data_IF_189781023266
#
_entry.id   IF_189781023266
#
_cell.length_a   1.000
_cell.length_b   1.000
_cell.length_c   1.000
_cell.angle_alpha   90.00
_cell.angle_beta   90.00
_cell.angle_gamma   90.00
#
_symmetry.space_group_name_H-M   'P 1'
#
loop_
_entity.id
_entity.type
_entity.pdbx_description
1 polymer ?
#
# COMPACT_ATOMS: atom_id res chain seq x y z
N UNK A 1 -12.65 29.48 4.69
CA UNK A 1 -13.64 28.20 4.37
C UNK A 1 -12.59 27.97 3.31
N UNK A 2 -11.55 27.25 3.80
CA UNK A 2 -10.62 26.59 2.59
C UNK A 2 -11.55 25.52 2.10
N UNK A 3 -12.25 25.46 1.24
CA UNK A 3 -12.83 24.80 -0.10
C UNK A 3 -11.59 24.15 -0.30
N UNK A 4 -11.93 22.64 -0.32
CA UNK A 4 -10.68 21.85 -1.14
C UNK A 4 -11.54 20.69 -1.75
N UNK A 5 -12.27 20.34 -1.41
CA UNK A 5 -13.11 19.20 -1.95
C UNK A 5 -14.23 19.76 -3.95
N UNK A 6 -14.50 18.18 -3.99
CA UNK A 6 -15.59 18.45 -5.21
C UNK A 6 -16.88 18.73 -4.78
N UNK A 7 -17.30 18.43 -4.11
CA UNK A 7 -18.55 19.04 -2.99
C UNK A 7 -18.52 20.64 -2.70
N UNK A 8 -17.29 21.25 -2.65
CA UNK A 8 -16.88 22.86 -2.56
C UNK A 8 -16.78 22.98 -3.67
N UNK A 9 -16.53 22.56 -5.01
CA UNK A 9 -16.18 22.99 -5.95
C UNK A 9 -17.73 22.91 -6.57
N UNK A 10 -18.81 21.76 -5.92
CA UNK A 10 -20.16 22.69 -6.66
C UNK A 10 -20.76 23.64 -5.90
N UNK A 11 -20.61 23.60 -4.36
CA UNK A 11 -21.07 24.95 -3.56
C UNK A 11 -21.11 26.16 -4.42
N UNK A 12 -19.46 26.08 -4.52
CA UNK A 12 -19.02 27.54 -5.27
C UNK A 12 -19.28 27.42 -6.76
N UNK A 13 -19.69 26.43 -7.14
CA UNK A 13 -20.05 26.47 -8.59
C UNK A 13 -22.02 27.32 -8.32
N UNK A 14 -22.46 26.32 -7.61
CA UNK A 14 -23.88 27.20 -7.05
C UNK A 14 -23.95 28.38 -6.65
N UNK A 15 -22.78 29.12 -6.11
CA UNK A 15 -23.19 30.51 -5.39
C UNK A 15 -22.78 31.33 -6.78
N UNK A 16 -22.64 30.96 -7.91
CA UNK A 16 -22.29 31.88 -9.10
C UNK A 16 -23.07 31.77 -10.10
N UNK A 17 -24.19 31.04 -10.11
CA UNK A 17 -25.51 31.19 -10.74
C UNK A 17 -26.06 32.41 -10.36
N UNK A 18 -26.14 32.79 -8.89
CA UNK A 18 -26.98 33.74 -8.37
C UNK A 18 -26.30 35.54 -8.36
N UNK A 19 -25.02 35.30 -8.89
CA UNK A 19 -24.49 35.94 -8.81
C UNK A 19 -24.00 37.15 -10.03
N UNK A 20 -23.56 38.43 -9.95
CA UNK A 20 -23.46 39.22 -11.55
C UNK A 20 -22.63 38.46 -11.96
N UNK A 21 -21.97 37.75 -13.51
CA UNK A 21 -21.11 37.47 -13.95
C UNK A 21 -21.55 37.85 -15.54
N UNK A 22 -20.29 37.96 -16.06
CA UNK A 22 -20.13 37.99 -17.21
C UNK A 22 -18.92 37.70 -18.15
N UNK A 23 -19.08 36.81 -19.15
CA UNK A 23 -18.57 35.81 -20.32
C UNK A 23 -17.12 36.82 -20.57
N UNK A 24 -15.29 36.19 -20.34
CA UNK A 24 -14.58 37.25 -21.29
C UNK A 24 -13.79 35.87 -20.92
N UNK A 25 -12.86 35.86 -22.52
CA UNK A 25 -11.91 34.52 -22.63
C UNK A 25 -10.77 35.61 -21.51
N UNK A 26 -9.83 34.53 -20.89
CA UNK A 26 -9.57 34.45 -20.05
C UNK A 26 -9.61 34.75 -18.82
N UNK A 27 -10.90 35.02 -18.49
CA UNK A 27 -11.63 35.58 -17.37
C UNK A 27 -11.52 34.31 -16.30
N UNK A 28 -10.78 34.58 -14.96
CA UNK A 28 -10.56 33.98 -14.27
C UNK A 28 -11.05 34.27 -12.96
N UNK A 29 -11.92 34.93 -12.58
CA UNK A 29 -13.25 35.25 -11.46
C UNK A 29 -12.96 36.71 -10.72
N UNK A 30 -12.21 37.39 -11.50
CA UNK A 30 -12.20 38.87 -10.61
C UNK A 30 -12.86 39.82 -11.38
N UNK A 31 -13.36 40.98 -10.46
CA UNK A 31 -14.18 42.05 -10.36
C UNK A 31 -14.05 42.64 -11.28
N UNK A 32 -15.01 43.31 -12.34
CA UNK A 32 -14.93 43.98 -13.17
C UNK A 32 -15.31 45.68 -12.54
N UNK A 33 -15.14 46.94 -13.48
CA UNK A 33 -15.60 47.93 -12.61
C UNK A 33 -16.91 47.94 -11.91
N UNK A 34 -17.84 47.15 -12.54
CA UNK A 34 -19.17 47.04 -12.13
C UNK A 34 -19.68 46.32 -11.25
N UNK A 35 -18.64 45.49 -11.03
CA UNK A 35 -18.69 44.96 -9.85
C UNK A 35 -19.00 43.28 -10.28
N UNK A 36 -18.95 42.78 -11.30
CA UNK A 36 -19.27 41.50 -12.04
C UNK A 36 -17.92 40.53 -12.20
N UNK A 37 -18.36 39.39 -11.82
CA UNK A 37 -17.32 38.26 -11.73
C UNK A 37 -17.26 37.90 -13.37
N UNK A 38 -16.21 37.85 -13.76
CA UNK A 38 -15.52 38.11 -14.88
C UNK A 38 -14.88 36.43 -15.32
N UNK A 39 -15.43 35.47 -16.01
CA UNK A 39 -15.03 34.20 -16.02
C UNK A 39 -14.90 33.64 -17.76
N UNK A 40 -14.21 33.06 -17.82
CA UNK A 40 -14.50 31.90 -19.01
C UNK A 40 -14.25 30.00 -18.34
N UNK A 41 -14.50 29.31 -19.24
CA UNK A 41 -15.11 28.07 -18.85
C UNK A 41 -14.08 27.63 -17.66
N UNK A 42 -12.91 27.47 -18.20
CA UNK A 42 -11.98 26.74 -16.99
C UNK A 42 -11.24 27.96 -15.89
N UNK A 43 -11.92 29.23 -16.28
CA UNK A 43 -11.29 30.14 -14.99
C UNK A 43 -12.48 30.07 -13.68
N UNK A 44 -13.72 29.51 -14.13
CA UNK A 44 -14.97 29.43 -13.28
C UNK A 44 -13.98 28.40 -12.33
N UNK A 45 -13.33 27.04 -12.38
CA UNK A 45 -12.72 26.28 -11.91
C UNK A 45 -11.38 26.62 -11.29
N UNK A 46 -10.59 27.30 -12.32
CA UNK A 46 -9.39 27.76 -11.53
C UNK A 46 -9.25 29.24 -10.56
N UNK A 47 -10.53 29.88 -10.37
CA UNK A 47 -10.85 30.91 -9.51
C UNK A 47 -11.01 30.28 -8.03
N UNK A 48 -11.62 28.74 -7.88
CA UNK A 48 -12.08 28.09 -6.91
C UNK A 48 -10.70 27.65 -6.24
N UNK A 49 -9.84 26.83 -7.67
CA UNK A 49 -8.53 26.37 -7.22
C UNK A 49 -7.83 27.14 -6.46
N UNK A 50 -7.57 28.67 -7.01
CA UNK A 50 -6.51 29.53 -6.46
C UNK A 50 -7.38 30.12 -5.08
N UNK A 51 -8.34 29.79 -4.74
CA UNK A 51 -8.91 30.61 -3.87
C UNK A 51 -9.44 31.90 -3.72
N UNK A 52 -9.65 32.12 -4.97
CA UNK A 52 -10.01 33.54 -4.98
C UNK A 52 -11.32 33.88 -5.21
N UNK A 53 -11.77 34.20 -4.22
CA UNK A 53 -13.69 34.12 -3.47
C UNK A 53 -13.27 35.23 -2.94
N UNK A 54 -13.01 36.07 -3.22
CA UNK A 54 -13.38 37.82 -2.95
C UNK A 54 -13.24 39.10 -3.77
N UNK A 55 -13.44 39.78 -3.82
CA UNK A 55 -13.04 41.37 -4.49
C UNK A 55 -11.37 41.73 -4.65
N UNK A 56 -10.40 41.46 -3.78
CA UNK A 56 -9.55 41.69 -3.23
C UNK A 56 -8.48 40.96 -4.55
N UNK A 57 -7.41 41.67 -4.63
CA UNK A 57 -6.49 41.09 -5.68
C UNK A 57 -5.53 40.02 -5.23
N UNK A 58 -5.82 38.70 -4.57
CA UNK A 58 -5.41 37.76 -4.24
C UNK A 58 -3.86 37.19 -4.85
N UNK A 59 -3.00 37.11 -4.20
CA UNK A 59 -1.88 36.84 -4.69
C UNK A 59 -1.36 35.25 -4.63
N UNK A 60 -2.44 34.45 -5.10
CA UNK A 60 -3.04 33.10 -5.10
C UNK A 60 -3.18 32.89 -6.54
N UNK A 61 -2.62 33.07 -7.50
CA UNK A 61 -2.82 32.51 -9.02
C UNK A 61 -1.29 32.19 -9.26
N UNK A 62 -1.71 30.74 -9.85
CA UNK A 62 -0.86 30.10 -10.43
C UNK A 62 -0.21 29.04 -8.88
N UNK A 63 -0.23 29.28 -7.65
CA UNK A 63 0.23 28.57 -6.61
C UNK A 63 -0.26 27.25 -6.11
N UNK A 64 -1.50 26.85 -5.85
CA UNK A 64 -2.36 25.97 -5.75
C UNK A 64 -2.38 24.94 -7.02
N UNK A 65 -2.77 25.59 -8.13
CA UNK A 65 -3.03 24.73 -9.54
C UNK A 65 -2.16 25.82 -10.65
N UNK A 66 -1.71 24.89 -11.58
CA UNK A 66 -0.99 26.17 -12.74
C UNK A 66 -2.27 26.11 -13.85
N UNK A 67 -1.35 27.32 -13.95
CA UNK A 67 -2.60 28.61 -14.90
C UNK A 67 -2.59 27.39 -16.24
N UNK A 68 -3.42 26.86 -16.69
CA UNK A 68 -3.73 25.99 -18.09
C UNK A 68 -5.08 26.12 -18.60
N UNK A 69 -5.20 25.82 -19.20
CA UNK A 69 -6.72 25.46 -20.27
C UNK A 69 -7.47 24.58 -20.10
N UNK A 70 -8.80 24.36 -20.91
CA UNK A 70 -9.54 23.34 -20.38
C UNK A 70 -9.20 21.87 -20.95
N UNK A 71 -8.29 21.63 -22.08
CA UNK A 71 -7.48 20.83 -23.04
C UNK A 71 -6.49 20.50 -22.01
N UNK A 72 -5.56 21.40 -21.84
CA UNK A 72 -4.75 20.86 -20.43
C UNK A 72 -5.03 20.48 -19.23
N UNK A 73 -6.07 20.78 -19.07
CA UNK A 73 -6.48 20.30 -17.91
C UNK A 73 -7.38 18.52 -18.15
N UNK A 74 -7.89 18.01 -18.92
CA UNK A 74 -8.08 17.10 -19.44
C UNK A 74 -7.23 16.30 -19.60
N UNK A 75 -5.87 16.61 -20.17
CA UNK A 75 -4.45 15.89 -20.64
C UNK A 75 -4.05 15.64 -19.65
N UNK A 76 -4.02 16.27 -18.46
CA UNK A 76 -3.20 16.08 -16.77
C UNK A 76 -4.65 15.13 -16.23
N UNK A 77 -5.76 15.28 -16.85
CA UNK A 77 -6.04 13.93 -15.63
C UNK A 77 -5.92 12.46 -15.94
N UNK A 78 -5.61 11.86 -15.03
CA UNK A 78 -5.55 10.16 -14.87
C UNK A 78 -6.44 9.78 -14.53
N UNK A 79 -7.93 9.85 -14.48
CA UNK A 79 -9.27 9.61 -13.98
C UNK A 79 -10.11 9.89 -14.85
N UNK A 80 -10.69 9.46 -16.21
CA UNK A 80 -11.47 9.83 -16.91
C UNK A 80 -12.15 9.08 -18.28
N UNK A 81 -13.44 9.62 -18.23
CA UNK A 81 -13.61 8.40 -19.39
C UNK A 81 -14.89 8.85 -20.75
N UNK A 82 -15.37 8.88 -21.64
CA UNK A 82 -16.36 9.16 -22.34
C UNK A 82 -17.64 9.54 -21.65
N UNK A 83 -17.89 10.73 -22.12
CA UNK A 83 -19.20 11.27 -21.65
C UNK A 83 -20.57 10.27 -21.36
N UNK A 84 -20.51 8.99 -21.97
CA UNK A 84 -21.35 7.80 -22.22
C UNK A 84 -21.18 7.19 -20.69
N UNK A 85 -20.36 7.21 -19.89
CA UNK A 85 -19.71 6.06 -19.14
C UNK A 85 -19.72 7.15 -17.56
N UNK A 86 -20.03 8.43 -17.57
CA UNK A 86 -19.89 9.28 -16.32
C UNK A 86 -20.75 9.07 -15.20
N UNK A 87 -19.73 8.57 -13.86
CA UNK A 87 -20.34 7.98 -12.80
C UNK A 87 -21.23 9.28 -12.31
N UNK A 88 -22.39 9.00 -11.59
CA UNK A 88 -22.97 10.31 -10.87
C UNK A 88 -22.51 10.53 -9.57
N UNK A 89 -21.33 11.20 -10.07
CA UNK A 89 -20.39 11.59 -8.90
C UNK A 89 -20.47 12.88 -9.13
N UNK A 90 -21.44 14.30 -8.31
CA UNK A 90 -20.94 15.55 -8.22
C UNK A 90 -19.07 16.01 -8.22
N UNK A 91 -19.15 16.72 -8.70
CA UNK A 91 -17.90 17.72 -8.83
C UNK A 91 -16.65 17.30 -9.57
N UNK A 92 -17.37 16.01 -10.26
CA UNK A 92 -16.87 15.45 -11.84
C UNK A 92 -16.77 16.76 -12.74
N UNK A 93 -15.26 17.14 -13.43
CA UNK A 93 -15.52 17.81 -14.78
C UNK A 93 -16.21 16.93 -16.17
N UNK A 94 -16.55 17.88 -16.73
CA UNK A 94 -17.27 17.23 -18.01
C UNK A 94 -16.43 17.97 -19.33
N UNK A 95 -16.19 17.65 -19.91
CA UNK A 95 -15.08 17.96 -21.25
C UNK A 95 -15.57 17.97 -22.41
N UNK A 96 -15.21 19.18 -23.72
CA UNK A 96 -15.04 19.01 -24.80
C UNK A 96 -13.83 19.53 -25.41
N UNK A 97 -13.38 19.24 -26.52
CA UNK A 97 -12.15 20.03 -27.01
C UNK A 97 -12.44 21.59 -27.18
N UNK A 98 -11.71 22.53 -26.16
CA UNK A 98 -11.71 24.00 -26.09
C UNK A 98 -12.62 24.60 -24.82
N UNK A 99 -13.33 23.16 -24.08
CA UNK A 99 -14.81 23.98 -23.08
C UNK A 99 -14.75 22.54 -22.15
N UNK A 100 -15.34 23.18 -21.00
CA UNK A 100 -14.97 22.59 -19.37
C UNK A 100 -16.24 22.83 -18.82
N UNK A 101 -16.77 21.94 -17.78
CA UNK A 101 -17.87 22.37 -17.05
C UNK A 101 -17.94 21.78 -15.96
N UNK A 102 -18.73 21.81 -14.65
CA UNK A 102 -18.44 20.92 -13.39
C UNK A 102 -19.88 20.36 -13.60
N UNK A 103 -19.43 18.66 -13.34
CA UNK A 103 -20.94 18.21 -13.28
C UNK A 103 -21.41 18.09 -11.68
N UNK A 104 -23.05 18.34 -11.43
CA UNK A 104 -23.69 18.39 -10.07
C UNK A 104 -24.23 17.26 -9.91
N UNK A 105 -24.32 16.15 -10.96
CA UNK A 105 -25.31 15.59 -10.88
C UNK A 105 -26.57 14.95 -12.18
N UNK A 106 -27.53 13.72 -12.08
CA UNK A 106 -28.25 13.65 -12.85
C UNK A 106 -28.14 14.31 -14.12
N UNK A 107 -26.86 14.18 -14.95
CA UNK A 107 -26.91 15.21 -16.36
C UNK A 107 -26.74 16.40 -16.57
N UNK A 108 -26.71 17.01 -14.97
CA UNK A 108 -26.83 18.68 -14.96
C UNK A 108 -25.85 19.14 -15.23
N UNK A 109 -24.79 20.45 -15.45
CA UNK A 109 -23.55 20.86 -15.46
C UNK A 109 -23.75 22.22 -15.29
N UNK A 110 -22.60 22.88 -14.28
CA UNK A 110 -22.37 24.24 -13.83
C UNK A 110 -21.48 24.62 -14.92
N UNK A 111 -21.21 25.61 -15.75
CA UNK A 111 -20.30 25.76 -17.09
C UNK A 111 -20.64 27.23 -16.84
N UNK A 112 -19.50 28.31 -17.37
CA UNK A 112 -19.58 29.94 -17.64
C UNK A 112 -19.28 29.53 -19.26
N UNK A 113 -19.95 30.29 -20.19
CA UNK A 113 -20.68 30.23 -21.33
C UNK A 113 -21.19 31.65 -21.64
N UNK A 114 -20.54 31.80 -23.13
CA UNK A 114 -20.48 33.67 -23.85
C UNK A 114 -21.83 33.39 -23.71
N UNK A 115 -22.53 34.53 -24.02
CA UNK A 115 -24.36 34.59 -24.31
C UNK A 115 -25.20 33.82 -25.38
N UNK A 116 -24.82 33.45 -26.02
CA UNK A 116 -24.48 32.84 -27.38
C UNK A 116 -25.63 31.32 -27.13
N UNK A 117 -24.77 30.83 -26.38
CA UNK A 117 -25.46 29.80 -25.68
C UNK A 117 -26.56 29.64 -24.67
N UNK A 118 -27.37 31.04 -24.56
CA UNK A 118 -28.76 30.49 -24.03
C UNK A 118 -28.62 31.79 -22.36
N UNK A 119 -27.67 31.45 -22.38
CA UNK A 119 -27.65 32.15 -20.86
C UNK A 119 -28.41 33.67 -20.42
N UNK A 120 -29.57 33.47 -19.50
CA UNK A 120 -30.46 34.02 -18.88
C UNK A 120 -29.97 34.64 -17.55
N UNK A 121 -29.42 35.74 -17.38
CA UNK A 121 -28.83 36.97 -16.27
C UNK A 121 -27.22 36.46 -16.94
N UNK A 122 -27.06 36.15 -15.62
CA UNK A 122 -24.76 35.93 -16.07
C UNK A 122 -24.28 34.92 -16.93
N UNK A 123 -23.23 34.73 -16.94
CA UNK A 123 -22.86 33.60 -17.52
C UNK A 123 -22.52 32.31 -17.42
N UNK A 124 -22.76 32.45 -15.87
CA UNK A 124 -22.25 30.58 -15.63
C UNK A 124 -23.98 30.48 -15.63
N UNK A 125 -23.67 29.59 -15.60
CA UNK A 125 -25.26 28.69 -16.40
C UNK A 125 -25.40 27.36 -15.71
N UNK A 126 -26.90 26.50 -15.97
CA UNK A 126 -27.01 25.22 -15.58
C UNK A 126 -27.51 24.34 -16.84
N UNK A 127 -26.90 24.02 -17.40
CA UNK A 127 -26.90 23.21 -18.77
C UNK A 127 -27.40 21.36 -18.20
N UNK A 128 -27.80 20.74 -19.07
CA UNK A 128 -28.53 19.55 -18.82
C UNK A 128 -27.88 18.93 -20.38
N UNK A 129 -27.30 17.65 -20.26
CA UNK A 129 -26.47 16.79 -21.63
C UNK A 129 -27.63 15.51 -21.38
N UNK A 130 -28.63 15.23 -20.49
CA UNK A 130 -28.69 13.56 -20.67
C UNK A 130 -30.72 14.09 -21.36
N UNK A 131 -31.10 14.76 -20.73
CA UNK A 131 -32.22 15.32 -21.11
C UNK A 131 -32.72 16.67 -22.27
N UNK A 132 -33.03 16.09 -23.65
CA UNK A 132 -33.14 16.76 -24.44
C UNK A 132 -33.93 17.21 -24.66
N UNK A 133 -35.16 17.70 -23.64
CA UNK A 133 -36.36 18.69 -23.71
C UNK A 133 -36.01 19.41 -22.62
N UNK A 134 -34.76 19.31 -21.83
CA UNK A 134 -34.37 21.05 -20.84
C UNK A 134 -34.07 21.90 -21.93
N UNK A 135 -34.76 23.11 -21.02
CA UNK A 135 -34.63 24.54 -21.52
C UNK A 135 -33.02 25.37 -22.11
N UNK A 136 -32.02 24.19 -21.31
CA UNK A 136 -30.53 24.47 -22.09
C UNK A 136 -29.91 23.25 -21.80
N UNK A 137 -30.48 22.36 -23.21
CA UNK A 137 -29.53 21.24 -23.74
C UNK A 137 -28.38 21.58 -23.76
N UNK A 138 -27.42 20.52 -24.11
CA UNK A 138 -25.61 20.32 -24.07
C UNK A 138 -25.41 19.38 -24.51
N UNK A 139 -25.72 19.09 -25.70
CA UNK A 139 -25.43 17.59 -26.37
C UNK A 139 -24.18 17.10 -26.53
N UNK A 140 -23.12 18.48 -26.76
CA UNK A 140 -21.86 18.25 -26.91
C UNK A 140 -20.90 17.85 -26.23
N UNK A 141 -21.00 17.46 -25.16
CA UNK A 141 -20.13 17.07 -24.51
C UNK A 141 -19.40 15.73 -24.84
N UNK A 142 -18.33 15.50 -24.67
CA UNK A 142 -17.37 14.30 -25.01
C UNK A 142 -16.88 13.38 -24.13
N UNK A 143 -16.43 13.72 -22.99
CA UNK A 143 -15.83 12.89 -22.10
C UNK A 143 -16.13 13.18 -20.34
N UNK A 144 -15.97 13.05 -19.72
CA UNK A 144 -15.65 13.40 -18.30
C UNK A 144 -14.33 13.36 -17.63
N UNK A 145 -13.82 14.01 -16.69
CA UNK A 145 -12.56 13.79 -16.07
C UNK A 145 -12.49 14.03 -14.48
N UNK A 146 -12.01 13.59 -13.46
CA UNK A 146 -11.48 14.14 -12.29
C UNK A 146 -10.59 15.38 -12.59
N UNK A 147 -10.80 15.98 -11.84
CA UNK A 147 -10.04 17.46 -11.20
C UNK A 147 -8.39 17.10 -10.99
N UNK A 148 -7.47 17.10 -11.54
CA UNK A 148 -6.13 16.87 -11.22
C UNK A 148 -5.65 17.64 -9.89
N UNK A 149 -6.31 18.53 -9.40
CA UNK A 149 -5.86 19.56 -8.57
C UNK A 149 -7.64 19.51 -6.90
N UNK A 150 -8.34 18.34 -7.22
CA UNK A 150 -9.42 18.23 -6.29
C UNK A 150 -9.25 17.24 -5.34
N UNK A 151 -10.15 17.29 -4.00
CA UNK A 151 -9.98 16.08 -3.39
C UNK A 151 -11.25 15.41 -3.62
N UNK A 152 -11.77 14.77 -3.64
CA UNK A 152 -13.46 14.10 -3.40
C UNK A 152 -13.58 13.09 -2.34
N UNK A 153 -14.55 13.60 -1.49
CA UNK A 153 -14.57 12.82 -0.19
C UNK A 153 -15.14 11.59 -0.48
N UNK A 154 -15.36 10.74 0.23
CA UNK A 154 -15.75 9.12 -0.05
C UNK A 154 -17.32 8.78 -0.02
N UNK A 155 -17.89 8.01 -0.87
CA UNK A 155 -17.24 6.57 -1.33
C UNK A 155 -16.43 6.90 -2.47
N UNK A 156 -15.72 7.63 -2.85
CA UNK A 156 -14.49 7.31 -3.53
C UNK A 156 -13.41 7.13 -2.97
N UNK A 157 -12.80 6.29 -1.79
CA UNK A 157 -11.65 6.71 -1.18
C UNK A 157 -10.54 7.36 -2.21
N UNK A 158 -9.81 8.64 -1.61
CA UNK A 158 -8.35 8.65 -2.46
C UNK A 158 -7.58 7.11 -2.12
N UNK A 159 -7.36 6.86 -3.71
CA UNK A 159 -6.30 5.83 -3.65
C UNK A 159 -5.37 6.20 -3.62
N UNK A 160 -4.15 5.20 -2.97
CA UNK A 160 -2.91 5.25 -3.08
C UNK A 160 -2.24 4.10 -4.29
N UNK A 161 -1.67 4.56 -4.99
CA UNK A 161 -1.08 3.65 -5.94
C UNK A 161 -0.13 3.00 -5.30
N UNK A 162 -0.17 1.59 -5.37
CA UNK A 162 1.13 0.99 -5.17
C UNK A 162 2.63 1.74 -5.55
N UNK A 163 3.74 1.42 -4.88
CA UNK A 163 4.51 2.69 -4.96
C UNK A 163 5.27 3.78 -4.61
N UNK A 164 5.99 4.64 -4.60
CA UNK A 164 5.85 5.75 -4.31
C UNK A 164 4.94 7.32 -5.18
N UNK A 165 4.45 7.99 -4.89
CA UNK A 165 3.95 9.15 -4.60
C UNK A 165 4.40 10.64 -3.91
N UNK A 166 4.16 11.33 -4.96
CA UNK A 166 4.15 12.94 -4.31
C UNK A 166 3.46 13.41 -4.01
N UNK A 167 2.51 13.99 -2.82
CA UNK A 167 1.54 14.06 -2.76
C UNK A 167 1.01 15.62 -2.05
N UNK A 168 0.07 16.82 -2.27
CA UNK A 168 0.28 18.15 -1.88
C UNK A 168 -0.79 18.18 -0.53
N UNK A 169 -1.03 18.56 0.51
CA UNK A 169 -1.78 17.73 1.56
C UNK A 169 -1.93 19.43 2.64
N UNK A 170 -2.65 19.93 2.45
CA UNK A 170 -2.42 21.14 3.57
C UNK A 170 -1.46 22.14 3.12
N UNK A 171 -1.10 22.37 2.19
CA UNK A 171 -0.10 23.24 1.81
C UNK A 171 1.42 22.56 1.73
N UNK A 172 1.50 21.44 2.43
CA UNK A 172 2.46 20.72 2.60
C UNK A 172 3.02 19.74 1.58
N UNK A 173 4.00 19.19 1.21
CA UNK A 173 4.40 17.75 0.08
C UNK A 173 4.69 16.71 1.20
N UNK A 174 3.69 15.29 0.71
CA UNK A 174 3.54 14.30 1.58
C UNK A 174 4.31 13.28 0.56
N UNK A 175 5.26 12.75 1.19
CA UNK A 175 6.23 11.64 0.10
C UNK A 175 5.22 10.56 1.00
N UNK A 176 4.80 9.42 0.16
CA UNK A 176 4.39 8.73 0.45
C UNK A 176 4.90 7.38 -0.46
N UNK A 177 5.18 5.84 -0.22
CA UNK A 177 5.04 5.00 -0.72
C UNK A 177 4.35 4.02 -0.01
N UNK A 178 3.23 3.53 -0.97
CA UNK A 178 2.43 2.14 -0.47
C UNK A 178 2.86 0.72 -0.80
N UNK A 179 3.51 0.17 -0.14
CA UNK A 179 3.94 -1.13 -0.32
C UNK A 179 3.21 -1.86 -1.41
N UNK A 180 4.10 -2.73 -2.29
CA UNK A 180 3.79 -3.59 -3.40
C UNK A 180 3.75 -5.01 -2.90
N UNK A 181 2.58 -5.91 -3.64
CA UNK A 181 1.92 -6.98 -3.17
C UNK A 181 3.11 -7.77 -2.78
N UNK A 182 4.60 -7.87 -3.89
CA UNK A 182 5.59 -8.58 -3.79
C UNK A 182 7.02 -8.04 -3.22
N UNK A 183 6.27 -7.07 -1.90
CA UNK A 183 7.61 -6.66 -0.91
C UNK A 183 6.81 -6.88 0.78
N UNK A 184 7.94 -7.25 1.64
CA UNK A 184 7.79 -7.19 2.63
C UNK A 184 8.11 -5.91 3.44
N UNK A 185 7.06 -6.01 4.87
CA UNK A 185 7.41 -4.84 6.42
C UNK A 185 8.72 -5.54 6.93
N UNK A 186 9.76 -4.47 6.93
CA UNK A 186 11.23 -4.60 8.00
C UNK A 186 11.18 -3.59 8.81
N UNK A 187 12.38 -4.22 9.73
CA UNK A 187 13.24 -3.16 10.13
C UNK A 187 14.69 -3.55 10.27
N UNK A 188 15.50 -2.81 9.86
CA UNK A 188 17.10 -2.67 9.76
C UNK A 188 17.14 -1.51 10.60
N UNK A 189 18.83 -2.20 11.68
CA UNK A 189 19.17 -1.74 12.56
C UNK A 189 20.79 -1.15 12.20
N UNK A 190 21.38 -0.08 12.36
CA UNK A 190 22.32 -0.04 11.98
C UNK A 190 23.82 -0.17 11.92
N UNK A 191 23.67 -1.64 13.06
CA UNK A 191 25.04 -2.55 13.49
C UNK A 191 25.32 -3.00 14.31
N UNK A 192 24.48 -2.53 15.40
CA UNK A 192 25.16 -3.04 16.58
C UNK A 192 24.42 -1.71 17.65
N UNK A 193 24.68 -2.08 19.21
CA UNK A 193 24.75 -1.12 20.29
C UNK A 193 25.09 0.14 20.11
N UNK A 194 24.27 1.21 20.28
CA UNK A 194 24.44 2.52 19.55
C UNK A 194 25.14 2.94 18.62
N UNK A 195 24.82 2.14 17.53
CA UNK A 195 25.44 2.73 16.37
C UNK A 195 24.82 3.36 15.11
N UNK A 196 25.03 4.63 14.88
CA UNK A 196 24.28 5.62 14.16
C UNK A 196 24.76 5.40 12.75
N UNK A 197 24.20 5.22 11.45
CA UNK A 197 24.71 5.18 10.22
C UNK A 197 23.38 6.43 9.45
N UNK A 198 24.15 7.08 8.27
CA UNK A 198 23.30 8.01 7.29
C UNK A 198 21.84 5.96 7.15
N UNK A 199 21.01 6.95 7.08
CA UNK A 199 19.98 5.92 5.91
C UNK A 199 20.66 5.33 4.98
N UNK A 200 20.86 5.88 4.14
CA UNK A 200 21.51 5.05 2.25
C UNK A 200 22.38 3.90 3.16
N UNK A 201 23.17 4.34 4.50
CA UNK A 201 24.52 3.24 4.59
C UNK A 201 23.62 2.17 5.87
N UNK A 202 22.76 2.42 6.29
CA UNK A 202 21.91 1.32 6.67
C UNK A 202 20.92 0.67 5.55
N UNK A 203 21.42 -0.83 5.13
CA UNK A 203 21.81 -1.64 4.18
C UNK A 203 22.08 -3.37 4.44
N UNK A 204 21.59 -4.36 3.94
CA UNK A 204 22.06 -5.58 3.61
C UNK A 204 21.69 -6.09 1.94
N UNK A 205 22.27 -7.46 2.14
CA UNK A 205 21.81 -8.10 1.23
C UNK A 205 19.98 -8.43 -0.35
N UNK A 206 19.33 -7.62 1.14
CA UNK A 206 18.03 -7.57 0.57
C UNK A 206 17.81 -6.53 -0.66
N UNK A 207 16.54 -6.46 -1.45
CA UNK A 207 15.98 -5.38 -2.45
C UNK A 207 15.53 -4.64 -1.49
N UNK A 208 15.65 -3.61 -1.31
CA UNK A 208 15.08 -2.20 -0.14
C UNK A 208 14.41 -1.14 -1.23
N UNK A 209 13.32 -1.24 -1.57
CA UNK A 209 12.73 -0.54 -2.16
C UNK A 209 11.96 0.90 -1.59
N UNK A 210 11.96 1.18 -0.28
CA UNK A 210 11.75 2.04 0.55
C UNK A 210 12.40 2.08 1.88
N UNK A 211 13.09 3.25 2.49
CA UNK A 211 13.74 3.12 3.54
C UNK A 211 12.96 4.51 4.45
N UNK A 212 12.80 4.49 5.81
CA UNK A 212 11.90 5.71 6.25
C UNK A 212 12.93 5.78 7.55
N UNK A 213 12.91 6.64 8.50
CA UNK A 213 13.57 6.84 9.83
C UNK A 213 12.23 6.16 10.73
N UNK A 214 12.63 4.87 12.09
CA UNK A 214 12.13 4.45 12.69
C UNK A 214 11.81 5.35 14.01
N UNK A 215 12.79 4.77 15.02
CA UNK A 215 12.80 4.61 16.24
C UNK A 215 13.61 6.12 17.20
N UNK A 216 12.68 6.60 17.87
CA UNK A 216 13.75 7.70 19.04
C UNK A 216 14.48 6.95 19.27
N UNK A 217 15.96 8.00 19.75
CA UNK A 217 16.65 7.29 19.89
C UNK A 217 17.69 8.44 21.16
N UNK A 218 18.72 8.06 21.49
CA UNK A 218 19.59 9.27 22.69
C UNK A 218 20.54 9.81 22.41
N UNK A 219 20.36 11.07 22.22
CA UNK A 219 21.26 12.03 21.05
C UNK A 219 22.30 12.09 21.95
N UNK A 220 22.95 12.50 23.12
CA UNK A 220 23.98 12.88 23.14
C UNK A 220 24.80 12.15 24.81
N UNK A 221 25.77 12.73 24.97
CA UNK A 221 26.50 11.48 26.26
C UNK A 221 26.75 9.89 25.98
N UNK A 222 27.49 9.41 27.03
CA UNK A 222 27.78 8.14 26.74
C UNK A 222 26.67 7.27 26.14
N UNK A 223 25.51 6.96 26.25
CA UNK A 223 24.27 6.67 25.64
C UNK A 223 23.31 6.76 24.47
N UNK A 224 24.77 7.72 23.42
CA UNK A 224 23.80 8.62 22.48
C UNK A 224 24.17 7.24 21.42
N UNK A 225 22.87 6.89 20.74
CA UNK A 225 22.92 6.24 19.87
C UNK A 225 21.77 4.71 20.39
N UNK A 226 21.65 4.48 21.78
CA UNK A 226 20.69 3.41 22.05
C UNK A 226 19.21 4.17 21.46
N UNK A 227 18.76 2.62 21.11
CA UNK A 227 16.97 2.99 20.58
C UNK A 227 16.27 2.82 21.73
N UNK A 228 15.41 3.82 21.54
CA UNK A 228 13.89 4.11 22.95
C UNK A 228 13.22 3.19 22.44
N UNK A 229 12.80 2.17 22.94
CA UNK A 229 11.85 1.25 22.70
C UNK A 229 12.23 -0.14 22.20
N UNK A 230 11.05 -0.92 21.40
CA UNK A 230 11.27 -2.23 20.75
C UNK A 230 11.38 -1.67 19.54
N UNK A 231 12.47 -2.30 18.85
CA UNK A 231 12.84 -2.75 17.56
C UNK A 231 13.43 -3.87 17.01
N UNK A 232 12.59 -4.59 16.94
CA UNK A 232 12.94 -5.74 16.08
C UNK A 232 12.66 -5.95 14.87
N UNK A 233 13.18 -6.73 13.48
CA UNK A 233 13.53 -6.98 12.04
C UNK A 233 14.47 -8.01 12.01
N UNK A 234 14.98 -8.05 11.08
CA UNK A 234 15.13 -9.09 10.59
C UNK A 234 17.21 -8.91 10.75
N UNK A 235 17.44 -8.55 11.20
CA UNK A 235 18.50 -7.53 11.68
C UNK A 235 18.48 -7.33 13.26
N UNK A 236 17.41 -7.16 13.99
CA UNK A 236 17.45 -6.84 15.71
C UNK A 236 16.27 -7.60 15.81
N UNK A 237 16.60 -7.61 17.78
CA UNK A 237 15.55 -7.93 18.72
C UNK A 237 15.32 -7.90 19.46
N UNK A 238 15.38 -6.34 19.83
CA UNK A 238 15.34 -5.66 21.08
C UNK A 238 14.45 -5.36 21.49
N UNK A 239 13.69 -6.20 22.66
CA UNK A 239 12.19 -5.50 23.27
C UNK A 239 12.63 -5.40 24.96
N UNK A 240 12.95 -4.48 24.95
CA UNK A 240 13.15 -3.76 26.49
C UNK A 240 11.78 -3.79 27.41
N UNK A 241 12.32 -4.12 28.78
CA UNK A 241 11.08 -3.55 29.53
C UNK A 241 11.00 -2.15 29.89
N UNK A 242 10.09 -2.05 29.76
CA UNK A 242 9.93 -0.45 29.90
C UNK A 242 8.25 -0.06 29.85
N UNK A 243 8.21 1.33 30.54
CA UNK A 243 6.42 1.73 30.48
C UNK A 243 6.29 3.25 29.94
N UNK A 244 7.40 3.72 29.18
CA UNK A 244 7.43 4.59 28.50
C UNK A 244 7.34 5.30 27.11
N UNK A 245 7.03 3.67 26.49
CA UNK A 245 6.88 4.35 24.69
C UNK A 245 6.00 2.59 24.94
N UNK A 246 4.62 3.11 23.94
CA UNK A 246 4.21 2.42 23.35
C UNK A 246 4.62 1.53 22.19
N UNK A 247 4.51 0.59 21.98
CA UNK A 247 4.99 -0.78 20.97
C UNK A 247 3.75 -0.86 19.66
N UNK A 248 4.20 -1.28 18.97
CA UNK A 248 3.55 -1.77 17.13
C UNK A 248 4.50 -2.81 17.52
N UNK A 249 3.50 -3.79 16.75
CA UNK A 249 3.95 -5.54 16.02
C UNK A 249 3.27 -5.68 14.98
N UNK A 250 3.98 -5.89 13.98
CA UNK A 250 3.42 -6.88 12.80
C UNK A 250 3.95 -8.23 12.91
N UNK A 251 3.00 -9.18 12.99
CA UNK A 251 3.24 -10.44 13.59
C UNK A 251 3.02 -11.09 11.56
N UNK A 252 4.03 -12.57 11.68
CA UNK A 252 3.88 -13.09 10.52
C UNK A 252 2.58 -13.43 9.57
N UNK A 253 1.71 -13.61 10.24
CA UNK A 253 0.57 -13.72 9.53
C UNK A 253 -0.42 -12.13 9.77
N UNK A 254 0.74 -10.95 9.30
CA UNK A 254 0.10 -9.82 8.97
C UNK A 254 -0.66 -9.29 9.95
N UNK A 255 -0.77 -9.56 10.87
CA UNK A 255 -2.17 -9.06 11.89
C UNK A 255 -1.11 -7.81 12.32
N UNK A 256 -1.51 -6.53 12.88
CA UNK A 256 -1.12 -5.27 13.52
C UNK A 256 -1.20 -5.42 14.79
N UNK A 257 -0.70 -5.41 15.89
CA UNK A 257 -1.06 -4.98 17.24
C UNK A 257 -0.37 -3.75 18.02
N UNK A 258 -0.77 -3.06 18.20
CA UNK A 258 -0.28 -2.16 19.13
C UNK A 258 -1.07 -1.60 20.63
N UNK A 259 -0.03 -1.21 21.54
CA UNK A 259 -0.79 -0.51 22.89
C UNK A 259 0.97 -0.93 23.81
N UNK A 260 0.57 -0.79 25.33
CA UNK A 260 1.87 -0.89 25.70
C UNK A 260 2.06 -2.65 25.66
N UNK A 261 3.20 -3.23 25.59
CA UNK A 261 2.88 -4.57 25.30
C UNK A 261 4.64 -5.23 26.00
N UNK A 262 4.61 -6.28 26.79
CA UNK A 262 5.63 -7.20 28.15
C UNK A 262 6.69 -7.15 26.56
N UNK A 263 8.10 -7.30 27.09
CA UNK A 263 8.98 -7.68 26.65
C UNK A 263 9.28 -8.82 25.99
N UNK A 264 8.73 -10.04 26.60
CA UNK A 264 8.15 -11.66 26.45
C UNK A 264 7.22 -11.36 25.58
N UNK A 265 6.43 -10.30 25.07
CA UNK A 265 5.17 -10.42 24.23
C UNK A 265 5.62 -10.63 22.94
N UNK A 266 5.44 -11.60 21.69
CA UNK A 266 5.70 -11.46 20.52
C UNK A 266 7.34 -11.56 20.29
N UNK A 267 7.60 -12.81 20.14
CA UNK A 267 9.25 -12.94 20.01
C UNK A 267 9.68 -13.28 19.00
N UNK A 268 10.50 -12.77 18.56
CA UNK A 268 10.81 -12.63 17.04
C UNK A 268 10.98 -13.36 15.14
N UNK A 269 10.56 -14.48 16.42
CA UNK A 269 10.32 -15.85 15.20
C UNK A 269 8.73 -15.53 14.99
N UNK A 270 7.88 -14.60 15.73
CA UNK A 270 6.77 -14.78 15.51
C UNK A 270 6.20 -13.54 14.73
N UNK A 271 7.07 -12.16 14.64
CA UNK A 271 6.99 -10.78 14.25
C UNK A 271 7.89 -10.88 12.66
N UNK A 272 7.25 -9.89 11.97
CA UNK A 272 7.85 -9.33 10.92
C UNK A 272 8.58 -7.98 10.79
N UNK A 273 7.73 -7.09 12.12
CA UNK A 273 8.29 -5.95 12.40
C UNK A 273 7.96 -5.65 13.97
N UNK A 274 8.65 -4.98 14.69
CA UNK A 274 8.81 -4.36 16.27
C UNK A 274 8.78 -3.28 16.02
N UNK A 275 8.20 -2.47 16.60
CA UNK A 275 9.19 -0.71 16.97
C UNK A 275 8.40 0.01 17.87
N UNK A 276 8.97 0.74 18.53
CA UNK A 276 8.22 2.00 18.85
C UNK A 276 7.96 3.07 18.70
N UNK A 277 6.33 4.04 18.24
CA UNK A 277 6.61 5.37 17.80
C UNK A 277 6.42 6.26 19.16
N UNK A 278 6.61 7.34 18.56
CA UNK A 278 5.97 8.78 19.57
C UNK A 278 4.81 8.74 19.88
N UNK A 279 3.36 8.55 18.71
CA UNK A 279 2.57 8.55 18.78
C UNK A 279 1.60 7.61 18.06
N UNK A 280 0.42 7.47 18.25
CA UNK A 280 -0.50 6.73 17.73
C UNK A 280 -1.70 7.26 17.19
N UNK A 281 -2.36 8.01 15.72
CA UNK A 281 -3.59 8.41 15.63
C UNK A 281 -4.33 8.29 15.58
N UNK A 282 -4.32 6.65 15.01
CA UNK A 282 -5.61 6.12 14.09
C UNK A 282 -5.12 4.59 14.71
N UNK A 283 -6.47 3.81 15.20
CA UNK A 283 -6.04 2.52 15.29
C UNK A 283 -7.30 1.69 15.16
N UNK A 284 -7.84 0.59 14.25
CA UNK A 284 -8.47 -0.07 13.86
C UNK A 284 -9.61 0.54 13.07
N UNK A 285 -9.50 1.46 12.80
CA UNK A 285 -10.18 2.51 12.20
C UNK A 285 -10.42 3.54 12.89
N UNK A 286 -10.66 3.78 14.25
CA UNK A 286 -10.86 4.39 15.57
C UNK A 286 -9.55 5.60 15.42
N UNK A 287 -10.36 7.04 15.89
CA UNK A 287 -9.70 8.25 16.18
C UNK A 287 -9.32 7.65 17.38
N UNK A 288 -7.86 7.87 17.77
CA UNK A 288 -7.11 7.38 19.07
C UNK A 288 -5.96 8.80 19.31
N UNK A 289 -5.63 8.85 20.79
CA UNK A 289 -4.29 9.20 20.84
C UNK A 289 -3.29 9.15 21.84
N UNK A 290 -2.53 8.32 21.23
CA UNK A 290 -1.84 7.29 21.98
C UNK A 290 -0.49 8.21 21.94
N UNK A 291 -0.03 8.55 22.92
CA UNK A 291 1.29 9.15 23.27
C UNK A 291 2.27 8.43 24.50
N UNK A 292 3.31 8.00 23.60
CA UNK A 292 4.98 7.51 24.20
C UNK A 292 5.10 8.48 25.12
N UNK A 293 4.81 8.26 26.56
CA UNK A 293 5.46 9.75 27.59
C UNK A 293 6.90 9.64 27.38
N UNK A 294 7.53 8.81 27.11
CA UNK A 294 8.75 9.11 27.09
C UNK A 294 9.38 10.18 25.53
N UNK A 295 8.86 10.33 24.44
CA UNK A 295 8.80 11.67 23.54
C UNK A 295 7.71 12.88 23.87
N UNK A 296 6.95 13.23 24.73
CA UNK A 296 6.34 14.09 25.22
C UNK A 296 5.26 14.47 24.56
N UNK A 297 4.18 15.23 25.05
CA UNK A 297 2.89 15.60 24.24
C UNK A 297 3.05 16.63 23.23
N UNK A 298 4.14 16.92 23.11
CA UNK A 298 4.33 18.29 22.28
C UNK A 298 4.45 17.39 20.68
N UNK A 299 4.90 16.09 20.67
CA UNK A 299 4.39 15.36 19.11
C UNK A 299 3.48 15.25 18.56
N UNK A 300 2.18 15.19 19.79
CA UNK A 300 0.99 15.47 18.87
C UNK A 300 0.76 16.69 18.57
N UNK A 301 0.74 17.48 19.12
CA UNK A 301 0.22 19.28 19.35
C UNK A 301 0.98 19.96 18.17
N UNK A 302 2.12 19.90 18.22
CA UNK A 302 2.79 21.14 17.56
C UNK A 302 3.24 20.58 16.21
N UNK A 303 3.12 21.29 14.94
CA UNK A 303 3.47 21.19 13.73
C UNK A 303 4.77 20.68 13.97
N UNK A 304 5.38 19.93 12.99
CA UNK A 304 7.08 19.43 12.75
C UNK A 304 7.23 18.80 11.40
N UNK A 305 7.86 18.60 10.92
CA UNK A 305 8.55 17.28 9.78
C UNK A 305 7.96 16.05 10.77
N UNK A 306 7.10 15.21 10.14
CA UNK A 306 6.71 14.16 10.13
C UNK A 306 7.01 12.62 9.50
N UNK A 307 7.45 11.64 10.19
CA UNK A 307 7.52 10.08 9.74
C UNK A 307 6.57 9.48 9.98
N UNK A 308 5.71 8.51 9.40
CA UNK A 308 4.40 7.99 9.42
C UNK A 308 4.27 6.39 9.11
N UNK A 309 4.33 5.97 9.72
CA UNK A 309 3.54 4.03 9.47
C UNK A 309 2.42 4.12 9.46
N UNK A 310 1.36 3.77 8.14
CA UNK A 310 -0.02 3.62 8.45
C UNK A 310 -0.36 2.63 7.63
N UNK A 311 -1.81 1.53 7.65
CA UNK A 311 -2.52 0.68 7.46
C UNK A 311 -3.50 0.82 7.33
N UNK A 312 -3.40 0.07 5.96
CA UNK A 312 -4.80 0.39 4.97
C UNK A 312 -6.03 -0.93 5.37
N UNK A 313 -7.49 -0.81 5.37
CA UNK A 313 -7.98 -2.19 5.68
C UNK A 313 -7.81 -3.13 5.24
N UNK A 314 -7.04 -3.44 4.01
CA UNK A 314 -6.26 -4.51 3.40
C UNK A 314 -5.14 -5.03 4.07
N UNK A 315 -5.29 -4.42 5.12
CA UNK A 315 -3.69 -4.88 5.97
C UNK A 315 -2.25 -4.43 4.53
N UNK A 316 -2.92 -3.44 3.76
CA UNK A 316 -1.16 -2.81 3.31
C UNK A 316 -0.40 -1.98 3.74
N UNK A 317 0.33 -2.24 4.14
CA UNK A 317 1.63 -0.64 5.22
C UNK A 317 2.31 0.15 4.15
N UNK A 318 1.91 1.34 4.78
CA UNK A 318 2.36 2.67 3.96
C UNK A 318 3.36 3.43 4.81
N UNK A 319 4.30 3.64 4.13
CA UNK A 319 5.31 5.29 4.63
C UNK A 319 5.20 6.28 4.13
N UNK A 320 5.21 7.23 5.00
CA UNK A 320 5.02 8.62 4.66
C UNK A 320 5.83 9.74 5.55
N UNK A 321 6.30 10.44 4.71
CA UNK A 321 7.61 11.55 4.88
C UNK A 321 6.75 13.01 5.19
N UNK A 322 7.05 14.22 5.76
CA UNK A 322 6.24 14.92 5.35
C UNK A 322 7.30 16.35 4.95
N UNK A 323 7.23 16.84 3.91
CA UNK A 323 8.52 17.48 3.42
C UNK A 323 7.33 18.94 3.92
N UNK A 324 7.63 19.46 5.17
CA UNK A 324 7.04 20.38 5.49
C UNK A 324 6.78 20.62 7.19
N UNK A 325 5.26 20.49 8.06
CA UNK A 325 5.02 20.39 9.54
C UNK A 325 3.58 20.37 9.23
N UNK A 326 3.54 19.27 9.79
CA UNK A 326 1.92 18.98 10.38
C UNK A 326 2.10 18.57 11.99
N UNK A 327 0.86 18.73 12.72
CA UNK A 327 0.66 17.87 13.47
C UNK A 327 0.14 16.98 13.95
N UNK A 328 -0.45 16.11 15.08
CA UNK A 328 -1.13 14.61 15.01
C UNK A 328 -2.56 14.95 14.39
N UNK A 329 -2.94 15.98 14.87
CA UNK A 329 -4.34 16.07 13.53
C UNK A 329 -4.41 15.70 12.33
N UNK A 330 -3.35 16.57 11.59
CA UNK A 330 -3.43 16.82 10.48
C UNK A 330 -2.79 15.67 9.81
N UNK A 331 -2.14 14.63 10.50
CA UNK A 331 -1.44 13.42 10.50
C UNK A 331 -3.08 12.30 10.00
N UNK A 332 -3.48 12.09 11.23
CA UNK A 332 -4.63 11.49 11.57
C UNK A 332 -5.40 11.96 10.19
N UNK A 333 -5.89 12.90 9.74
CA UNK A 333 -6.40 13.52 8.49
C UNK A 333 -6.38 13.39 7.26
N UNK A 334 -5.30 13.23 7.24
CA UNK A 334 -4.33 12.50 6.42
C UNK A 334 -4.69 11.33 5.55
N UNK A 335 -4.33 10.34 6.75
CA UNK A 335 -4.21 9.09 7.06
C UNK A 335 -5.68 8.92 7.06
N UNK A 336 -6.80 9.34 7.19
CA UNK A 336 -8.12 8.43 7.47
C UNK A 336 -8.43 8.93 5.54
N UNK A 337 -8.19 10.42 5.06
CA UNK A 337 -8.65 10.46 3.56
C UNK A 337 -8.19 9.55 2.55
N UNK A 338 -7.06 9.05 2.72
CA UNK A 338 -6.31 7.46 2.32
C UNK A 338 -7.13 6.41 2.60
N UNK A 339 -8.20 6.40 3.39
CA UNK A 339 -8.66 4.73 3.82
C UNK A 339 -7.96 4.02 4.57
N UNK A 340 -6.57 4.99 5.41
CA UNK A 340 -5.96 3.77 6.29
C UNK A 340 -6.65 4.05 7.34
N UNK A 341 -6.54 2.37 8.00
CA UNK A 341 -7.51 1.57 9.37
C UNK A 341 -6.52 2.14 10.83
N UNK A 342 -5.23 2.03 10.40
CA UNK A 342 -3.91 2.71 11.48
C UNK A 342 -3.01 3.94 10.78
N UNK A 343 -2.70 5.09 12.02
CA UNK A 343 -1.25 5.29 11.59
C UNK A 343 -0.79 5.96 13.07
N UNK A 344 0.58 5.96 12.83
CA UNK A 344 1.74 6.25 13.79
C UNK A 344 2.76 7.16 13.48
N UNK A 345 2.75 7.78 14.32
CA UNK A 345 3.79 9.09 14.02
C UNK A 345 5.41 8.46 14.96
N UNK A 346 5.96 8.62 13.97
CA UNK A 346 7.65 7.95 13.88
C UNK A 346 8.47 9.21 14.49
N UNK A 347 10.01 8.69 14.71
CA UNK A 347 10.89 10.10 14.82
C UNK A 347 10.56 10.76 14.19
N UNK A 348 10.77 11.91 14.66
CA UNK A 348 10.00 13.34 13.68
C UNK A 348 11.49 14.12 13.55
N UNK A 349 11.32 15.29 12.59
CA UNK A 349 11.88 16.56 12.60
C UNK A 349 13.09 16.39 11.86
N UNK A 350 14.47 16.61 12.37
CA UNK A 350 15.44 16.43 11.72
C UNK A 350 15.48 14.77 11.38
N UNK A 351 15.47 13.94 11.78
CA UNK A 351 15.23 12.41 11.58
C UNK A 351 14.74 12.17 10.29
N UNK A 352 13.35 13.07 10.23
CA UNK A 352 12.47 12.44 9.14
C UNK A 352 13.11 12.27 7.65
N UNK A 353 13.29 11.33 6.94
CA UNK A 353 13.91 11.29 5.96
C UNK A 353 13.24 9.92 5.25
N UNK A 354 13.37 9.78 3.78
CA UNK A 354 12.93 8.38 2.65
C UNK A 354 13.85 8.19 1.89
N UNK A 355 14.35 7.44 1.49
CA UNK A 355 14.93 6.71 0.39
C UNK A 355 13.85 5.91 -0.32
N UNK A 356 13.82 6.36 -1.45
CA UNK A 356 13.10 5.14 -2.77
C UNK A 356 13.99 4.33 -3.82
N UNK A 357 14.35 3.39 -3.79
CA UNK A 357 14.82 2.88 -4.88
C UNK A 357 16.30 3.48 -4.87
N UNK A 358 17.09 3.53 -3.84
CA UNK A 358 18.04 4.70 -3.29
C UNK A 358 17.99 6.14 -3.85
N UNK A 359 17.23 6.72 -4.08
CA UNK A 359 16.87 7.93 -4.25
C UNK A 359 16.75 8.84 -2.88
N UNK A 360 17.40 9.62 -2.97
CA UNK A 360 16.71 10.37 -1.27
C UNK A 360 15.71 11.42 -1.58
N UNK A 361 14.21 10.88 -1.54
CA UNK A 361 13.12 11.74 -1.57
C UNK A 361 13.39 13.00 -0.01
N UNK A 362 13.51 12.64 0.62
CA UNK A 362 13.24 13.32 2.13
C UNK A 362 14.67 12.75 2.52
N UNK A 363 15.45 13.67 2.91
CA UNK A 363 17.09 13.68 3.75
C UNK A 363 17.51 15.06 4.24
N UNK A 364 17.98 14.37 5.48
CA UNK A 364 18.23 15.74 6.36
C UNK A 364 19.87 15.29 6.27
N UNK A 365 20.60 13.87 6.45
CA UNK A 365 22.02 13.42 6.31
C UNK A 365 22.18 13.53 8.22
N UNK A 366 20.41 13.41 8.94
CA UNK A 366 20.76 12.86 10.08
C UNK A 366 21.56 11.30 10.31
N UNK A 367 22.35 10.82 11.29
CA UNK A 367 22.58 9.34 11.52
C UNK A 367 21.53 8.76 12.06
N UNK A 368 21.20 7.71 12.33
CA UNK A 368 19.96 6.78 12.65
C UNK A 368 20.51 6.01 13.17
N UNK A 369 19.67 5.06 14.38
CA UNK A 369 19.99 3.57 14.84
C UNK A 369 19.50 2.54 13.96
N UNK A 370 18.00 2.83 13.37
CA UNK A 370 17.84 1.73 12.73
C UNK A 370 16.79 2.65 11.70
N UNK A 371 15.80 1.70 10.73
CA UNK A 371 15.28 2.04 9.57
C UNK A 371 13.91 1.05 9.29
N UNK A 372 12.60 1.57 9.01
CA UNK A 372 11.52 0.88 8.72
C UNK A 372 11.94 0.54 7.08
N UNK A 373 11.70 -0.61 6.85
CA UNK A 373 11.94 -0.75 5.29
C UNK A 373 10.64 -1.53 4.29
N UNK A 374 10.60 -1.50 2.88
CA UNK A 374 9.86 -2.12 2.16
C UNK A 374 11.21 -3.20 1.75
N UNK A 375 11.25 -3.88 1.26
CA UNK A 375 11.77 -4.90 1.01
C UNK A 375 11.44 -6.06 0.35
N UNK A 376 12.15 -6.75 -0.67
CA UNK A 376 12.27 -8.26 -1.36
C UNK A 376 13.63 -8.93 -0.31
N UNK A 377 13.50 -10.54 -0.29
CA UNK A 377 14.40 -11.00 -0.03
C UNK A 377 14.67 -11.43 -2.13
N UNK A 378 15.96 -11.01 -2.57
CA UNK A 378 16.24 -11.57 -3.40
C UNK A 378 15.92 -13.52 -3.69
N UNK A 379 14.89 -13.88 -4.69
CA UNK A 379 15.43 -15.10 -5.00
C UNK A 379 16.29 -15.51 -5.06
N UNK A 380 17.17 -16.13 -4.62
CA UNK A 380 18.35 -16.79 -4.81
C UNK A 380 17.83 -17.97 -5.76
N UNK A 381 18.08 -18.16 -7.24
CA UNK A 381 18.47 -18.65 -8.12
C UNK A 381 18.40 -19.89 -7.04
N UNK A 382 17.14 -21.03 -7.60
CA UNK A 382 16.81 -22.28 -6.74
C UNK A 382 18.36 -22.79 -6.45
N UNK A 383 19.12 -23.00 -6.07
CA UNK A 383 20.50 -23.39 -6.51
C UNK A 383 20.06 -24.46 -6.77
N UNK A 384 21.13 -24.63 -8.06
CA UNK A 384 20.89 -25.88 -8.59
C UNK A 384 21.07 -27.11 -8.31
N UNK A 385 19.93 -28.12 -8.27
CA UNK A 385 19.51 -28.78 -7.40
C UNK A 385 20.60 -29.71 -7.01
N UNK A 386 20.62 -29.29 -5.66
CA UNK A 386 21.39 -29.47 -4.76
C UNK A 386 21.12 -30.96 -4.83
N UNK A 387 22.28 -32.19 -5.20
CA UNK A 387 21.84 -33.79 -5.53
C UNK A 387 21.50 -34.35 -4.21
N UNK A 388 19.94 -34.62 -4.13
CA UNK A 388 19.19 -34.83 -2.73
C UNK A 388 20.02 -35.51 -1.99
N UNK A 389 19.64 -35.62 -0.73
CA UNK A 389 20.65 -35.89 0.38
C UNK A 389 20.45 -37.64 -0.04
N UNK A 390 21.45 -38.31 -0.37
CA UNK A 390 21.15 -39.35 -0.90
C UNK A 390 20.63 -40.56 -0.15
N UNK A 391 19.34 -40.52 -0.12
CA UNK A 391 18.33 -42.16 0.59
C UNK A 391 19.47 -43.07 1.21
N UNK A 392 19.16 -43.14 2.66
CA UNK A 392 19.97 -44.31 3.70
C UNK A 392 19.13 -45.70 2.44
N UNK A 393 20.53 -46.21 2.16
CA UNK A 393 19.99 -47.54 1.61
C UNK A 393 19.46 -48.61 3.21
N UNK A 394 18.19 -48.99 2.51
CA UNK A 394 17.41 -49.91 3.47
C UNK A 394 17.88 -51.28 3.38
N UNK A 395 19.25 -51.48 3.81
CA UNK A 395 19.70 -53.30 3.05
C UNK A 395 19.40 -54.11 4.60
N UNK A 396 18.59 -55.04 3.73
CA UNK A 396 18.31 -55.96 4.51
C UNK A 396 16.90 -55.53 4.91
N UNK A 397 16.11 -55.20 4.27
CA UNK A 397 14.81 -55.01 4.57
C UNK A 397 13.88 -55.45 3.07
N UNK A 398 12.41 -55.60 3.37
CA UNK A 398 11.82 -56.37 2.39
C UNK A 398 10.46 -55.48 2.81
N UNK A 399 9.35 -55.47 1.80
CA UNK A 399 8.42 -55.16 1.35
C UNK A 399 7.40 -56.26 1.46
N UNK A 400 6.63 -56.36 2.12
CA UNK A 400 5.52 -57.78 2.47
C UNK A 400 4.29 -57.10 2.38
N UNK A 401 3.50 -58.07 1.10
CA UNK A 401 2.26 -58.16 0.60
C UNK A 401 1.42 -58.89 1.09
N UNK A 402 -0.12 -58.46 1.74
CA UNK A 402 -0.63 -58.91 2.97
C UNK A 402 -1.82 -59.14 2.56
N UNK A 403 -2.68 -57.98 1.69
CA UNK A 403 -4.13 -58.03 2.24
C UNK A 403 -4.70 -57.58 0.17
N UNK A 404 -3.69 -56.87 -0.47
CA UNK A 404 -4.06 -56.13 -1.91
C UNK A 404 -3.01 -56.57 -2.76
N UNK A 405 -2.88 -57.18 -3.63
CA UNK A 405 -1.57 -57.25 -4.81
C UNK A 405 -0.92 -55.88 -4.89
N UNK A 406 0.59 -55.83 -5.18
CA UNK A 406 1.44 -54.74 -4.77
C UNK A 406 1.83 -54.00 -6.47
N UNK A 407 1.21 -53.53 -6.75
CA UNK A 407 1.74 -53.04 -8.27
C UNK A 407 3.18 -52.36 -8.31
N UNK A 408 4.43 -53.10 -8.82
CA UNK A 408 5.71 -52.19 -9.32
C UNK A 408 5.78 -51.40 -10.25
N UNK A 409 6.14 -50.17 -10.19
CA UNK A 409 5.99 -49.01 -11.19
C UNK A 409 7.27 -48.37 -11.79
N UNK A 410 7.77 -48.51 -13.38
CA UNK A 410 8.23 -47.87 -13.74
C UNK A 410 8.88 -46.57 -13.49
N UNK A 411 7.96 -45.43 -13.55
CA UNK A 411 7.98 -44.30 -12.52
C UNK A 411 6.85 -43.92 -11.92
N UNK A 412 7.76 -42.87 -10.71
CA UNK A 412 6.39 -42.84 -9.81
C UNK A 412 5.96 -41.04 -10.40
N UNK A 413 5.04 -41.22 -11.25
CA UNK A 413 4.03 -39.96 -11.79
C UNK A 413 2.50 -40.53 -11.18
N UNK A 414 2.26 -39.16 -11.28
CA UNK A 414 0.52 -39.05 -10.94
C UNK A 414 -0.38 -38.34 -11.57
N UNK A 415 -1.64 -38.44 -11.66
CA UNK A 415 -2.10 -38.24 -12.30
C UNK A 415 -3.89 -38.10 -11.65
N UNK A 416 -4.18 -36.74 -11.63
CA UNK A 416 -5.62 -36.31 -10.95
C UNK A 416 -5.05 -37.83 -9.55
N UNK A 417 -4.13 -36.95 -8.99
CA UNK A 417 -3.91 -38.28 -7.17
C UNK A 417 -4.43 -39.49 -7.45
N UNK A 418 -4.00 -40.02 -8.40
CA UNK A 418 -3.33 -41.58 -8.59
C UNK A 418 -2.36 -41.90 -9.72
N UNK A 419 -1.22 -42.65 -9.06
CA UNK A 419 0.06 -43.11 -9.10
C UNK A 419 -0.43 -43.89 -10.90
N UNK A 420 -0.25 -43.12 -11.91
CA UNK A 420 -0.31 -43.23 -13.14
C UNK A 420 1.25 -43.78 -14.03
N UNK A 421 2.30 -44.28 -13.59
CA UNK A 421 3.67 -44.99 -14.38
C UNK A 421 2.94 -46.15 -14.53
N UNK A 422 3.67 -46.83 -15.54
CA UNK A 422 3.60 -47.88 -15.82
C UNK A 422 4.23 -49.34 -15.32
N UNK A 423 3.24 -50.23 -14.99
CA UNK A 423 3.55 -51.43 -14.22
C UNK A 423 4.41 -52.08 -14.88
N UNK A 424 5.26 -52.63 -14.43
CA UNK A 424 6.31 -53.48 -14.64
C UNK A 424 6.33 -54.86 -13.87
N UNK A 425 5.22 -55.31 -12.76
CA UNK A 425 5.19 -56.24 -11.93
C UNK A 425 4.10 -55.92 -11.13
N UNK A 426 3.14 -57.19 -10.57
CA UNK A 426 2.36 -57.23 -9.97
C UNK A 426 2.90 -57.77 -8.67
N UNK A 427 3.04 -58.06 -7.76
CA UNK A 427 3.68 -58.84 -6.36
C UNK A 427 2.20 -59.45 -5.99
N UNK A 428 1.91 -60.62 -5.99
CA UNK A 428 0.60 -61.92 -5.53
C UNK A 428 0.90 -61.20 -4.26
N UNK A 429 -0.90 -61.48 -2.93
CA UNK A 429 -0.75 -61.39 -1.96
C UNK A 429 0.55 -62.37 -1.42
N UNK A 430 0.83 -62.47 0.34
CA UNK A 430 2.01 -63.50 0.40
C UNK A 430 3.25 -63.01 0.05
N UNK A 431 3.45 -62.50 -1.29
CA UNK A 431 4.61 -61.77 -1.63
C UNK A 431 5.89 -60.79 -1.10
N UNK A 432 6.80 -60.99 -1.24
CA UNK A 432 8.05 -60.10 -0.79
C UNK A 432 8.64 -59.52 -2.22
N UNK A 433 9.11 -58.34 -1.91
CA UNK A 433 10.15 -57.54 -2.83
C UNK A 433 11.14 -56.87 -1.69
N UNK A 434 12.54 -57.06 -2.24
CA UNK A 434 13.50 -56.36 -1.57
C UNK A 434 13.16 -55.05 -1.25
N UNK A 435 13.05 -54.35 -0.26
CA UNK A 435 13.15 -52.97 -0.11
C UNK A 435 14.73 -52.15 -0.49
N UNK A 436 14.53 -51.56 -1.19
CA UNK A 436 15.95 -50.23 -2.01
C UNK A 436 16.28 -49.24 -1.22
N UNK A 437 15.12 -48.32 -0.80
CA UNK A 437 15.31 -47.39 -0.01
C UNK A 437 13.43 -46.57 0.40
N UNK A 438 13.49 -46.01 1.12
CA UNK A 438 12.50 -45.08 1.34
C UNK A 438 12.31 -44.03 0.36
N UNK A 439 11.23 -43.25 -0.12
CA UNK A 439 10.67 -42.33 -0.51
C UNK A 439 10.41 -40.87 0.16
N UNK A 440 11.01 -39.95 -0.14
CA UNK A 440 11.20 -38.34 0.83
C UNK A 440 9.26 -38.24 1.05
N UNK A 441 8.44 -38.35 2.08
CA UNK A 441 6.94 -37.88 1.99
C UNK A 441 5.78 -38.49 1.54
N UNK A 442 4.91 -38.03 1.83
CA UNK A 442 3.45 -38.92 1.49
C UNK A 442 3.90 -38.53 0.08
N UNK A 443 2.75 -38.70 -1.06
CA UNK A 443 3.00 -38.78 -2.30
C UNK A 443 1.51 -38.21 -2.34
N UNK A 444 1.04 -37.74 -3.46
CA UNK A 444 -0.73 -37.10 -4.21
C UNK A 444 -1.41 -37.84 -3.64
N UNK A 445 -1.50 -39.51 -3.95
CA UNK A 445 -2.55 -40.58 -4.03
C UNK A 445 -2.45 -40.60 -1.97
N UNK A 446 -1.80 -39.71 -1.04
CA UNK A 446 -2.54 -40.12 0.21
C UNK A 446 -1.46 -41.24 0.73
N UNK A 447 -0.53 -41.49 0.12
CA UNK A 447 0.40 -43.14 0.77
C UNK A 447 2.25 -42.47 0.17
N UNK A 448 2.65 -43.36 1.29
CA UNK A 448 4.01 -43.64 1.38
C UNK A 448 4.30 -44.33 0.41
N UNK A 449 6.05 -43.56 -0.53
CA UNK A 449 6.46 -44.76 -1.04
C UNK A 449 7.61 -45.40 -1.49
N UNK A 450 7.80 -46.29 -1.95
CA UNK A 450 9.28 -46.90 -1.94
C UNK A 450 9.47 -47.55 -3.22
N UNK A 451 11.02 -47.43 -2.94
CA UNK A 451 11.51 -48.30 -4.12
C UNK A 451 11.93 -49.37 -3.93
N UNK A 452 11.67 -50.62 -4.63
CA UNK A 452 11.86 -52.04 -4.11
C UNK A 452 12.09 -52.89 -5.93
N UNK A 453 12.92 -54.20 -5.39
CA UNK A 453 13.61 -55.30 -6.41
C UNK A 453 12.26 -56.41 -6.08
N UNK A 454 11.46 -57.16 -7.17
CA UNK A 454 11.31 -58.03 -7.46
C UNK A 454 11.25 -58.85 -8.71
N UNK A 455 11.69 -60.06 -8.26
CA UNK A 455 12.57 -61.16 -9.52
C UNK A 455 13.45 -60.38 -10.20
N UNK A 456 14.51 -59.52 -10.01
CA UNK A 456 14.98 -58.95 -10.55
C UNK A 456 14.61 -57.41 -11.41
N UNK A 457 12.96 -57.25 -11.26
CA UNK A 457 12.14 -55.89 -11.69
C UNK A 457 12.55 -54.95 -10.50
N UNK A 458 13.08 -53.50 -11.04
CA UNK A 458 13.31 -52.60 -10.12
C UNK A 458 12.62 -51.66 -10.20
N UNK A 459 11.34 -50.75 -9.15
CA UNK A 459 10.47 -50.07 -9.80
C UNK A 459 10.04 -49.26 -8.34
N UNK A 460 8.84 -48.69 -8.55
CA UNK A 460 8.09 -47.83 -7.33
C UNK A 460 7.09 -48.66 -6.94
N UNK A 461 6.59 -49.11 -5.89
CA UNK A 461 5.42 -49.77 -5.15
C UNK A 461 5.07 -48.43 -3.76
N UNK A 462 3.74 -48.52 -3.58
CA UNK A 462 3.19 -48.08 -2.70
C UNK A 462 3.69 -48.61 -0.81
N UNK A 463 3.68 -48.35 -0.09
CA UNK A 463 3.19 -48.44 1.44
C UNK A 463 2.29 -47.95 2.24
N UNK A 464 1.87 -48.98 2.66
CA UNK A 464 0.33 -48.09 3.55
C UNK A 464 0.68 -49.54 4.72
N UNK A 465 0.65 -49.10 5.73
CA UNK A 465 0.86 -50.01 6.60
C UNK A 465 -0.33 -51.42 7.08
N UNK A 466 -1.64 -50.86 6.16
CA UNK A 466 -2.83 -51.96 6.21
C UNK A 466 -2.70 -52.93 5.54
N UNK A 467 -1.86 -52.68 4.14
CA UNK A 467 -1.55 -53.50 2.77
C UNK A 467 -0.60 -54.02 2.75
N UNK A 468 0.21 -53.28 3.03
CA UNK A 468 1.98 -53.55 2.62
C UNK A 468 2.65 -53.14 4.13
N UNK A 469 3.39 -53.97 4.69
CA UNK A 469 4.11 -53.65 5.44
C UNK A 469 5.46 -53.86 5.39
N UNK A 470 6.73 -53.25 6.17
CA UNK A 470 7.94 -53.19 5.80
C UNK A 470 8.42 -54.39 6.94
N UNK A 471 9.68 -55.28 6.69
CA UNK A 471 9.52 -55.92 7.76
C UNK A 471 11.85 -56.25 7.74
N UNK A 472 12.52 -56.51 8.61
CA UNK A 472 13.98 -56.53 8.49
C UNK A 472 13.99 -58.62 8.20
N UNK A 473 14.81 -58.21 7.29
CA UNK A 473 14.86 -59.89 6.98
C UNK A 473 15.49 -60.33 8.01
N UNK A 474 15.27 -61.66 8.23
CA UNK A 474 16.00 -62.64 9.27
C UNK A 474 17.55 -63.00 8.83
N UNK A 475 18.44 -63.01 9.14
CA UNK A 475 19.87 -63.39 8.17
C UNK A 475 19.63 -64.75 8.58
N UNK A 476 19.32 -65.19 7.15
CA UNK A 476 19.47 -66.62 7.53
C UNK A 476 21.15 -67.08 7.77
N UNK A 477 21.36 -68.01 8.77
CA UNK A 477 22.71 -68.40 9.33
C UNK A 477 22.98 -69.56 8.53
#
# INVERSE_FOLDING_TARGET
MDYTSDADLCQWAEQQLNRKTIYQLGGIGRYDSSGRRVFDCVGLIKCFLWHDYGPGNAGYYGKTAPDINADQMYARATDKGSISTIPDIPGLLVWQRGHIGIYIGNGQVIEATAKRWGSIGGCVVKSQFKDKTAAMYRGSWTHWLRCPFLMYEEGANMYLKPGYQSIAWQGQTIHVYKRKDDQEIGLMSAGGDKVLKTIDKIDDDHIHHCKVNCSYFVMSGSDRGTVCGRHQGFTADGRPDQVEWLDVVVTKDNKLIAGDLASWEYPGDEVKVGYSPACIVLLDGKDVTMVSSGSGQSKYTTANTQTLHMRDADGVDVFAVVSGKLNGVACRQFAKAYGMTYCAMLDSGGSSQMIVDGAKMVYTGRALPNVLTFYKIEEQPEPDPQPEPTPEPAAGMSVVVDSIGLRVRKTLSFTNSRASGEILATIPIGGTAKLIRFLPGIKPDGYQWVEAEYKGIRGYCQYDSHCYWIRENEEEN
#
